data_IF_753496860719
#
_entry.id   IF_753496860719
#
_cell.length_a   1.000
_cell.length_b   1.000
_cell.length_c   1.000
_cell.angle_alpha   90.00
_cell.angle_beta   90.00
_cell.angle_gamma   90.00
#
_symmetry.space_group_name_H-M   'P 1'
#
loop_
_entity.id
_entity.type
_entity.pdbx_description
1 polymer ?
#
# COMPACT_ATOMS: atom_id res chain seq x y z
N UNK A 1 -18.04 -23.12 26.40
CA UNK A 1 -17.23 -23.67 25.27
C UNK A 1 -17.39 -23.08 24.28
N UNK A 2 -16.15 -22.69 23.36
CA UNK A 2 -14.70 -23.87 23.54
C UNK A 2 -13.04 -22.95 23.50
N UNK A 3 -12.69 -21.89 24.23
CA UNK A 3 -11.19 -21.61 24.22
C UNK A 3 -10.66 -22.75 24.49
N UNK A 4 -11.09 -23.65 25.66
CA UNK A 4 -10.48 -25.00 26.32
C UNK A 4 -10.22 -25.39 24.71
N UNK A 5 -11.17 -26.06 24.17
CA UNK A 5 -11.44 -26.89 23.05
C UNK A 5 -10.89 -26.79 22.12
N UNK A 6 -9.92 -25.21 21.65
CA UNK A 6 -9.45 -25.20 20.92
C UNK A 6 -7.97 -25.29 21.24
N UNK A 7 -7.64 -25.23 22.35
CA UNK A 7 -5.87 -25.42 22.96
C UNK A 7 -6.01 -27.13 22.87
N UNK A 8 -7.07 -27.69 23.65
CA UNK A 8 -6.73 -29.28 23.35
C UNK A 8 -6.24 -29.69 21.79
N UNK A 9 -6.62 -29.11 20.71
CA UNK A 9 -6.69 -29.80 19.48
C UNK A 9 -5.41 -29.04 18.87
N UNK A 10 -5.08 -28.18 19.28
CA UNK A 10 -3.98 -27.43 18.77
C UNK A 10 -2.66 -27.96 19.50
N UNK A 11 -2.67 -28.87 21.11
CA UNK A 11 -1.76 -29.93 21.63
C UNK A 11 -1.94 -31.38 21.10
N UNK A 12 -3.35 -32.04 20.89
CA UNK A 12 -2.36 -33.29 20.16
C UNK A 12 -2.61 -33.35 18.82
N UNK A 13 -2.26 -32.00 17.76
CA UNK A 13 -1.22 -32.32 16.35
C UNK A 13 0.53 -31.88 16.64
N UNK A 14 0.68 -31.35 17.79
CA UNK A 14 2.07 -32.14 18.18
C UNK A 14 2.67 -33.05 18.65
N UNK A 15 1.67 -33.74 18.90
CA UNK A 15 2.22 -35.09 19.81
C UNK A 15 2.85 -36.49 18.80
N UNK A 16 2.23 -35.93 17.35
CA UNK A 16 2.33 -37.18 16.34
C UNK A 16 3.41 -37.41 15.27
N UNK A 17 4.41 -36.24 15.94
CA UNK A 17 5.78 -36.58 15.23
C UNK A 17 7.18 -37.09 16.45
N UNK A 18 6.97 -38.25 16.69
CA UNK A 18 7.91 -38.85 17.15
C UNK A 18 8.44 -40.52 16.80
N UNK A 19 8.69 -40.11 15.36
CA UNK A 19 9.47 -41.15 14.65
C UNK A 19 10.54 -42.10 15.51
N UNK A 20 9.79 -43.36 15.77
CA UNK A 20 10.80 -44.48 15.78
C UNK A 20 12.02 -44.27 15.64
N UNK A 21 13.16 -43.66 16.28
CA UNK A 21 14.80 -44.05 16.01
C UNK A 21 14.94 -45.71 16.44
N UNK A 22 15.09 -45.89 14.89
CA UNK A 22 15.81 -47.21 14.64
C UNK A 22 17.39 -47.04 14.83
N UNK A 23 18.01 -47.88 15.67
CA UNK A 23 19.11 -47.51 16.31
C UNK A 23 20.22 -48.19 14.83
N UNK A 24 20.75 -47.19 14.30
CA UNK A 24 21.93 -47.66 13.39
C UNK A 24 23.65 -47.42 13.80
N UNK A 25 23.44 -48.56 14.35
CA UNK A 25 25.34 -48.53 14.60
C UNK A 25 26.25 -48.40 13.78
N UNK A 26 26.49 -46.75 13.52
CA UNK A 26 27.15 -46.17 13.01
C UNK A 26 28.43 -46.31 13.06
N UNK A 27 29.30 -47.20 13.00
CA UNK A 27 31.18 -47.11 13.33
C UNK A 27 31.89 -46.06 12.85
N UNK A 28 31.98 -44.91 13.72
CA UNK A 28 32.64 -43.61 12.97
C UNK A 28 34.01 -44.37 13.14
N UNK A 29 34.99 -44.87 11.47
CA UNK A 29 36.01 -45.09 11.51
C UNK A 29 36.76 -43.50 10.88
N UNK A 30 37.54 -42.98 11.96
CA UNK A 30 38.74 -42.40 11.24
C UNK A 30 39.45 -42.40 9.80
N UNK A 31 39.48 -41.42 9.51
CA UNK A 31 39.47 -40.86 7.90
C UNK A 31 41.57 -41.68 7.88
N UNK A 32 42.24 -42.02 9.06
CA UNK A 32 43.82 -42.60 9.01
C UNK A 32 43.75 -44.03 8.78
N UNK A 33 42.65 -44.35 9.03
CA UNK A 33 42.49 -45.97 9.21
C UNK A 33 42.36 -46.63 8.03
N UNK A 34 42.22 -45.93 6.65
CA UNK A 34 41.65 -46.42 5.48
C UNK A 34 42.59 -46.21 4.47
N UNK A 35 43.05 -47.45 3.42
CA UNK A 35 44.05 -47.12 3.17
C UNK A 35 43.57 -46.49 1.44
N UNK A 36 44.66 -45.43 1.27
CA UNK A 36 44.28 -43.92 0.26
C UNK A 36 43.56 -44.39 -0.97
N UNK A 37 43.32 -45.56 -1.80
CA UNK A 37 42.96 -45.51 -2.58
C UNK A 37 41.26 -45.67 -2.76
N UNK A 38 40.41 -46.42 -1.15
CA UNK A 38 39.47 -46.40 -1.14
C UNK A 38 38.59 -45.05 -0.47
N UNK A 39 39.48 -44.34 0.14
CA UNK A 39 38.67 -43.15 0.18
C UNK A 39 38.31 -42.57 -0.57
N UNK A 40 38.98 -42.20 -1.59
CA UNK A 40 38.18 -41.64 -2.78
C UNK A 40 37.36 -41.96 -3.93
N UNK A 41 37.16 -43.27 -3.46
CA UNK A 41 35.51 -43.88 -4.27
C UNK A 41 34.66 -44.12 -3.45
N UNK A 42 34.76 -43.86 -1.80
CA UNK A 42 33.90 -44.07 -1.25
C UNK A 42 33.64 -42.31 -0.69
N UNK A 43 34.01 -41.13 -1.51
CA UNK A 43 33.51 -39.89 -1.40
C UNK A 43 33.35 -39.46 -3.10
N UNK A 44 33.44 -40.40 -3.61
CA UNK A 44 32.64 -39.93 -4.86
C UNK A 44 31.72 -41.06 -4.80
N UNK A 45 31.35 -42.49 -4.38
CA UNK A 45 29.91 -42.82 -4.08
C UNK A 45 29.19 -42.17 -2.80
N UNK A 46 29.75 -41.30 -2.12
CA UNK A 46 29.04 -40.73 -1.43
C UNK A 46 28.27 -39.77 -1.71
N UNK A 47 29.16 -38.91 -2.68
CA UNK A 47 28.79 -37.83 -3.64
C UNK A 47 27.54 -37.41 -4.26
N UNK A 48 27.41 -39.53 -4.86
CA UNK A 48 26.62 -39.59 -6.04
C UNK A 48 25.37 -40.11 -5.65
N UNK A 49 25.57 -40.42 -4.43
CA UNK A 49 24.42 -40.61 -3.23
C UNK A 49 23.63 -39.27 -3.09
N UNK A 50 24.43 -38.32 -2.28
CA UNK A 50 23.80 -37.01 -2.11
C UNK A 50 23.24 -36.46 -3.14
N UNK A 51 23.62 -36.51 -4.15
CA UNK A 51 23.24 -35.83 -5.58
C UNK A 51 21.62 -36.88 -5.59
N UNK A 52 22.14 -38.10 -6.20
CA UNK A 52 20.69 -38.89 -6.25
C UNK A 52 19.25 -38.58 -5.19
N UNK A 53 19.88 -38.38 -3.75
CA UNK A 53 19.16 -38.01 -2.62
C UNK A 53 18.15 -36.36 -2.80
N UNK A 54 19.08 -35.36 -3.41
CA UNK A 54 18.71 -34.23 -3.71
C UNK A 54 17.67 -34.17 -4.41
N UNK A 55 17.93 -34.86 -5.79
CA UNK A 55 17.02 -34.52 -7.19
C UNK A 55 16.06 -35.60 -6.64
N UNK A 56 15.98 -36.38 -5.88
CA UNK A 56 14.67 -37.08 -5.47
C UNK A 56 13.62 -35.85 -4.20
N UNK A 57 14.70 -35.50 -3.68
CA UNK A 57 13.71 -34.63 -2.45
C UNK A 57 13.52 -33.00 -3.32
N UNK A 58 14.17 -32.71 -4.05
CA UNK A 58 14.02 -31.48 -5.32
C UNK A 58 12.65 -31.71 -6.07
N UNK A 59 12.23 -32.82 -6.63
CA UNK A 59 11.37 -33.41 -7.69
C UNK A 59 10.24 -33.74 -6.32
N UNK A 60 10.59 -33.99 -5.12
CA UNK A 60 9.55 -34.15 -4.58
C UNK A 60 8.81 -32.93 -3.87
N UNK A 61 9.45 -31.58 -3.69
CA UNK A 61 9.14 -30.15 -3.62
C UNK A 61 8.36 -29.63 -4.95
N UNK A 62 8.86 -29.73 -5.88
CA UNK A 62 8.15 -29.67 -7.15
C UNK A 62 7.31 -30.48 -7.73
N UNK A 63 7.04 -31.67 -7.62
CA UNK A 63 5.92 -32.07 -7.39
C UNK A 63 4.63 -31.23 -6.46
N UNK A 64 4.90 -31.19 -5.57
CA UNK A 64 4.01 -30.96 -3.92
C UNK A 64 3.57 -29.04 -4.53
N UNK A 65 4.80 -28.16 -4.91
CA UNK A 65 4.62 -27.10 -5.68
C UNK A 65 3.76 -27.05 -6.78
N UNK A 66 3.34 -28.21 -7.74
CA UNK A 66 2.87 -28.41 -8.79
C UNK A 66 1.32 -28.53 -8.24
N UNK A 67 1.03 -29.54 -7.43
CA UNK A 67 0.20 -29.94 -6.91
C UNK A 67 -0.78 -28.92 -6.14
N UNK A 68 -0.21 -27.85 -5.24
CA UNK A 68 -0.60 -26.55 -4.66
C UNK A 68 -1.18 -25.62 -5.41
N UNK A 69 0.08 -25.27 -6.55
CA UNK A 69 -0.50 -24.37 -7.59
C UNK A 69 -1.77 -24.94 -8.27
N UNK A 70 -1.69 -26.03 -8.48
CA UNK A 70 -2.92 -26.12 -9.19
C UNK A 70 -3.90 -26.58 -8.33
N UNK A 71 -4.36 -26.95 -7.60
CA UNK A 71 -5.29 -26.35 -6.05
C UNK A 71 -5.46 -24.88 -5.98
N UNK A 72 -4.33 -24.07 -6.16
CA UNK A 72 -5.28 -22.97 -6.14
C UNK A 72 -5.40 -22.44 -7.24
N UNK A 73 -5.00 -22.70 -8.49
CA UNK A 73 -5.61 -22.55 -9.73
C UNK A 73 -7.04 -22.68 -9.83
N UNK A 74 -6.92 -23.65 -9.74
CA UNK A 74 -9.00 -24.21 -9.57
C UNK A 74 -9.99 -23.42 -8.61
N UNK A 75 -9.14 -23.46 -7.30
CA UNK A 75 -9.95 -22.81 -6.38
C UNK A 75 -10.30 -21.17 -7.00
N UNK A 76 -9.12 -20.59 -7.37
CA UNK A 76 -9.08 -19.41 -7.56
C UNK A 76 -10.14 -18.85 -9.06
N UNK A 77 -10.43 -20.27 -10.15
CA UNK A 77 -10.98 -20.46 -11.01
C UNK A 77 -12.99 -20.66 -10.80
N UNK A 78 -12.79 -21.33 -10.28
CA UNK A 78 -14.11 -21.37 -9.46
C UNK A 78 -14.71 -20.24 -8.90
N UNK A 79 -14.05 -19.88 -7.90
CA UNK A 79 -14.21 -18.10 -7.11
C UNK A 79 -14.57 -17.23 -8.07
N UNK A 80 -14.01 -17.02 -9.39
CA UNK A 80 -14.21 -16.12 -10.27
C UNK A 80 -15.39 -16.76 -11.34
N UNK A 81 -15.18 -17.81 -12.03
CA UNK A 81 -16.71 -18.05 -12.42
C UNK A 81 -17.67 -18.11 -12.16
N UNK A 82 -18.03 -18.01 -10.37
CA UNK A 82 -18.84 -18.01 -9.79
C UNK A 82 -19.52 -16.29 -9.98
N UNK A 83 -18.27 -15.59 -9.43
CA UNK A 83 -18.09 -14.31 -9.00
C UNK A 83 -19.05 -13.43 -10.46
N UNK A 84 -18.55 -14.23 -11.44
CA UNK A 84 -18.76 -13.07 -12.99
C UNK A 84 -20.40 -13.79 -13.27
N UNK A 85 -20.53 -15.25 -12.73
CA UNK A 85 -21.93 -15.29 -13.19
C UNK A 85 -22.97 -14.73 -12.18
N UNK A 86 -21.89 -14.15 -10.92
CA UNK A 86 -23.08 -13.59 -9.94
C UNK A 86 -23.09 -11.73 -10.88
N UNK A 87 -22.05 -11.56 -11.16
CA UNK A 87 -22.05 -10.32 -11.37
C UNK A 87 -22.90 -10.26 -13.07
N UNK A 88 -23.11 -11.10 -13.74
CA UNK A 88 -24.71 -11.36 -14.65
C UNK A 88 -25.85 -10.68 -14.32
N UNK A 89 -26.10 -11.72 -13.68
CA UNK A 89 -27.62 -11.49 -13.01
C UNK A 89 -27.63 -9.71 -12.46
N UNK A 90 -29.15 -9.66 -12.85
CA UNK A 90 -30.34 -8.26 -12.43
C UNK A 90 -29.60 -7.67 -10.99
N UNK A 91 -29.61 -8.50 -10.51
CA UNK A 91 -29.81 -8.52 -8.78
C UNK A 91 -27.91 -8.33 -8.75
N UNK A 92 -27.37 -9.17 -8.96
CA UNK A 92 -25.85 -9.23 -8.95
C UNK A 92 -24.53 -8.24 -9.48
N UNK A 93 -25.38 -7.31 -10.50
CA UNK A 93 -25.22 -5.77 -11.20
C UNK A 93 -24.99 -4.95 -10.62
N UNK A 94 -26.65 -5.01 -9.74
CA UNK A 94 -27.09 -3.92 -9.20
C UNK A 94 -26.25 -3.66 -7.42
N UNK A 95 -25.61 -5.01 -6.86
CA UNK A 95 -25.21 -5.16 -5.80
C UNK A 95 -23.21 -4.84 -5.97
N UNK A 96 -23.06 -5.20 -7.34
CA UNK A 96 -21.81 -4.83 -7.42
C UNK A 96 -20.84 -3.55 -8.14
N UNK A 97 -22.67 -2.42 -8.36
CA UNK A 97 -22.50 -1.44 -8.58
C UNK A 97 -22.68 -0.40 -7.40
N UNK A 98 -23.59 -0.96 -6.46
CA UNK A 98 -23.19 -0.56 -4.96
C UNK A 98 -22.00 -0.77 -3.99
N UNK A 99 -21.55 -1.77 -4.64
CA UNK A 99 -20.22 -2.02 -3.58
C UNK A 99 -18.98 -1.18 -4.49
N UNK A 100 -19.28 -1.02 -5.63
CA UNK A 100 -18.37 -0.11 -6.53
C UNK A 100 -18.46 1.12 -6.16
N UNK A 101 -19.59 1.93 -5.98
CA UNK A 101 -19.81 3.26 -5.63
C UNK A 101 -19.73 3.73 -4.14
N UNK A 102 -19.70 2.66 -3.42
CA UNK A 102 -19.23 2.75 -2.20
C UNK A 102 -17.98 2.88 -1.71
N UNK A 103 -17.33 1.70 -2.36
CA UNK A 103 -15.44 1.85 -1.80
C UNK A 103 -14.87 2.80 -3.20
N UNK A 104 -15.63 3.39 -4.02
CA UNK A 104 -15.02 4.30 -5.01
C UNK A 104 -15.44 5.91 -4.42
N UNK A 105 -16.98 5.91 -4.15
CA UNK A 105 -17.43 6.64 -3.78
C UNK A 105 -16.62 7.92 -2.24
N UNK A 106 -16.04 7.15 -1.53
CA UNK A 106 -15.51 7.89 -0.80
C UNK A 106 -14.37 8.72 -0.86
N UNK A 107 -13.57 8.28 -1.77
CA UNK A 107 -12.39 8.84 -2.77
C UNK A 107 -12.67 10.06 -3.72
N UNK A 108 -14.08 9.30 -5.02
CA UNK A 108 -14.53 10.42 -5.58
C UNK A 108 -15.29 11.18 -5.18
N UNK A 109 -15.93 11.20 -4.24
CA UNK A 109 -16.23 12.59 -2.85
C UNK A 109 -15.56 13.48 -2.71
N UNK A 110 -14.64 12.95 -2.06
CA UNK A 110 -13.42 13.94 -1.25
C UNK A 110 -13.07 14.62 -2.61
N UNK A 111 -12.58 13.56 -3.95
CA UNK A 111 -11.94 14.87 -4.92
C UNK A 111 -12.95 15.85 -5.62
N UNK A 112 -14.29 15.22 -5.72
CA UNK A 112 -15.54 16.29 -6.27
C UNK A 112 -15.39 17.52 -5.72
N UNK A 113 -15.82 17.27 -4.45
CA UNK A 113 -15.64 18.30 -3.66
C UNK A 113 -14.75 19.29 -3.13
N UNK A 114 -13.32 18.04 -2.71
CA UNK A 114 -12.00 18.82 -2.13
C UNK A 114 -11.67 19.99 -3.34
N UNK A 115 -11.11 19.21 -4.57
CA UNK A 115 -11.11 20.31 -5.63
C UNK A 115 -11.47 21.48 -5.85
N UNK A 116 -13.27 21.59 -5.95
CA UNK A 116 -13.20 22.68 -6.11
C UNK A 116 -13.07 24.02 -5.27
N UNK A 117 -13.57 22.91 -4.33
CA UNK A 117 -13.09 23.91 -2.27
C UNK A 117 -11.97 24.59 -2.47
N UNK A 118 -10.69 24.00 -2.93
CA UNK A 118 -8.98 24.27 -2.87
C UNK A 118 -8.79 25.76 -4.11
N UNK A 119 -9.58 25.65 -5.51
CA UNK A 119 -9.96 26.32 -6.63
C UNK A 119 -10.37 27.58 -6.07
N UNK A 120 -11.45 27.39 -5.68
CA UNK A 120 -12.26 28.55 -4.85
C UNK A 120 -11.59 29.29 -4.24
N UNK A 121 -10.94 28.73 -2.86
CA UNK A 121 -9.90 29.16 -2.03
C UNK A 121 -9.15 29.66 -2.32
N UNK A 122 -8.25 29.35 -3.11
CA UNK A 122 -6.68 29.83 -4.02
C UNK A 122 -7.32 31.19 -5.01
N UNK A 123 -8.23 31.16 -5.81
CA UNK A 123 -9.07 32.76 -6.30
C UNK A 123 -9.35 33.50 -5.29
N UNK A 124 -10.58 33.23 -3.98
CA UNK A 124 -10.53 34.13 -3.22
C UNK A 124 -9.08 35.01 -2.69
N UNK A 125 -8.09 34.17 -2.15
CA UNK A 125 -6.77 34.24 -1.69
C UNK A 125 -6.04 35.29 -2.38
N UNK A 126 -6.07 34.88 -3.85
CA UNK A 126 -5.41 36.02 -4.66
C UNK A 126 -5.58 36.75 -5.15
N UNK A 127 -6.98 37.32 -4.98
CA UNK A 127 -8.32 38.42 -5.34
C UNK A 127 -8.18 39.46 -3.93
N UNK A 128 -8.17 38.54 -2.90
CA UNK A 128 -7.53 39.63 -1.60
C UNK A 128 -6.35 39.81 -1.65
N UNK A 129 -5.71 39.37 -1.90
CA UNK A 129 -4.06 39.44 -1.49
C UNK A 129 -3.84 40.75 -2.97
N UNK A 130 -4.17 40.66 -4.19
CA UNK A 130 -3.87 41.47 -5.19
C UNK A 130 -4.47 43.04 -4.70
N UNK A 131 -5.51 42.76 -3.89
CA UNK A 131 -6.85 44.17 -3.23
C UNK A 131 -5.39 44.62 -2.16
N UNK A 132 -5.02 43.90 -1.36
CA UNK A 132 -4.66 44.51 -0.01
C UNK A 132 -3.25 44.72 -0.15
N UNK A 133 -1.96 44.49 -1.02
CA UNK A 133 -0.79 44.09 -1.54
C UNK A 133 -0.36 45.02 -2.60
N UNK A 134 -1.32 45.15 -3.42
CA UNK A 134 -1.19 45.84 -5.02
C UNK A 134 -1.56 47.20 -4.51
N UNK A 135 -0.18 48.03 -4.18
CA UNK A 135 -0.11 49.58 -4.13
C UNK A 135 -0.72 49.99 -5.74
N UNK A 136 -1.92 50.57 -6.06
CA UNK A 136 -2.50 51.23 -7.05
C UNK A 136 -1.60 52.51 -7.35
N UNK A 137 -1.06 53.05 -8.13
CA UNK A 137 -0.45 54.01 -9.09
C UNK A 137 -1.66 54.80 -9.93
N UNK A 138 -1.80 55.63 -9.56
CA UNK A 138 -3.02 56.50 -10.51
C UNK A 138 -2.35 57.92 -10.87
N UNK A 139 -2.51 58.13 -12.13
CA UNK A 139 -2.05 59.24 -12.83
C UNK A 139 -2.61 60.40 -11.88
N UNK A 140 -1.74 61.63 -11.70
CA UNK A 140 -2.96 62.16 -11.03
C UNK A 140 -2.56 63.76 -12.04
N UNK A 141 -1.32 63.86 -12.43
CA UNK A 141 -1.41 65.35 -13.85
C UNK A 141 0.32 64.58 -14.88
N UNK A 142 -0.67 64.96 -15.62
CA UNK A 142 0.36 64.51 -16.99
C UNK A 142 0.81 66.80 -17.09
N UNK A 143 1.73 66.90 -16.78
CA UNK A 143 2.60 68.27 -17.05
C UNK A 143 3.73 67.79 -18.54
N UNK A 144 3.33 67.97 -19.66
CA UNK A 144 3.96 67.81 -20.73
C UNK A 144 4.51 66.51 -21.36
N UNK A 145 5.57 66.38 -20.87
CA UNK A 145 6.31 64.74 -21.24
C UNK A 145 6.54 64.15 -19.67
N UNK A 146 6.01 64.72 -18.77
CA UNK A 146 6.20 64.10 -17.21
C UNK A 146 5.32 63.71 -16.99
N UNK A 147 4.95 62.26 -16.30
CA UNK A 147 3.83 61.75 -15.62
C UNK A 147 3.91 61.65 -14.27
N UNK A 148 3.38 62.23 -13.84
CA UNK A 148 3.11 62.27 -12.03
C UNK A 148 2.15 61.45 -11.29
N UNK A 149 2.53 60.39 -10.56
CA UNK A 149 1.57 59.42 -10.27
C UNK A 149 1.55 59.69 -8.68
N UNK A 150 0.31 59.19 -8.00
CA UNK A 150 0.16 59.51 -7.10
C UNK A 150 0.11 58.32 -6.34
N UNK A 151 0.84 57.83 -5.13
CA UNK A 151 0.87 56.45 -4.62
C UNK A 151 -0.43 56.56 -3.78
N UNK A 152 -1.84 55.76 -4.00
CA UNK A 152 -2.83 55.32 -3.00
C UNK A 152 -2.02 54.13 -2.38
N UNK A 153 -1.78 54.89 -1.42
CA UNK A 153 -1.72 54.12 0.25
C UNK A 153 -2.88 52.74 0.33
N UNK A 154 -2.79 52.06 0.39
CA UNK A 154 -3.65 50.58 0.73
C UNK A 154 -4.28 51.25 1.73
N UNK A 155 -6.24 51.01 1.93
CA UNK A 155 -6.53 51.64 2.98
C UNK A 155 -6.54 50.87 4.47
N UNK A 156 -5.49 49.66 4.53
CA UNK A 156 -5.16 49.23 5.83
C UNK A 156 -4.25 49.00 6.25
N UNK A 157 -4.42 49.44 7.25
CA UNK A 157 -2.74 50.36 8.04
C UNK A 157 -2.77 49.03 8.90
N UNK A 158 -1.30 48.43 9.08
CA UNK A 158 -0.35 47.33 10.12
C UNK A 158 -1.45 46.95 10.77
N UNK A 159 -1.72 46.89 11.77
CA UNK A 159 -2.75 46.07 12.54
C UNK A 159 -3.51 44.99 12.03
N UNK A 160 -4.69 45.59 11.53
CA UNK A 160 -5.39 45.03 10.62
C UNK A 160 -5.10 44.22 9.47
N UNK A 161 -4.06 44.79 8.87
CA UNK A 161 -3.52 43.61 7.90
C UNK A 161 -3.23 42.41 8.57
N UNK A 162 -2.22 42.90 9.42
CA UNK A 162 -1.44 40.92 9.68
C UNK A 162 -3.04 40.14 10.48
N UNK A 163 -3.64 40.73 11.02
CA UNK A 163 -5.04 39.85 11.40
C UNK A 163 -5.85 39.09 10.34
N UNK A 164 -5.96 40.05 9.34
CA UNK A 164 -6.37 39.71 8.02
C UNK A 164 -5.98 38.47 7.71
N UNK A 165 -4.87 38.98 7.48
CA UNK A 165 -3.73 38.03 6.51
C UNK A 165 -3.34 36.49 7.41
N UNK A 166 -3.44 36.61 8.93
CA UNK A 166 -3.15 35.47 9.70
C UNK A 166 -4.59 34.93 9.27
N UNK A 167 -5.73 35.45 9.36
CA UNK A 167 -7.35 34.34 9.35
C UNK A 167 -7.22 33.95 8.35
N UNK A 168 -6.65 34.53 6.81
CA UNK A 168 -6.62 33.96 5.93
C UNK A 168 -5.80 32.91 5.47
N UNK A 169 -4.52 32.57 5.59
CA UNK A 169 -3.57 31.91 5.97
C UNK A 169 -4.44 30.80 6.56
N UNK A 170 -4.81 31.10 7.94
CA UNK A 170 -5.60 29.73 8.92
C UNK A 170 -6.50 29.45 8.31
N UNK A 171 -7.36 30.42 7.30
CA UNK A 171 -8.49 29.36 6.76
C UNK A 171 -7.94 28.44 5.64
N UNK A 172 -6.48 28.84 4.91
CA UNK A 172 -6.56 28.51 4.15
C UNK A 172 -5.31 27.04 4.28
N UNK A 173 -5.05 26.95 5.16
CA UNK A 173 -4.37 25.78 5.85
C UNK A 173 -5.30 24.62 6.34
N UNK A 174 -6.49 25.19 6.89
CA UNK A 174 -7.64 24.27 7.30
C UNK A 174 -8.55 23.60 6.38
N UNK A 175 -8.47 24.22 5.20
CA UNK A 175 -8.85 24.02 3.88
C UNK A 175 -8.09 22.92 3.02
N UNK A 176 -6.55 23.31 3.12
CA UNK A 176 -5.68 22.34 2.55
C UNK A 176 -5.75 21.15 3.47
N UNK A 177 -5.79 21.07 5.27
CA UNK A 177 -5.70 19.80 5.78
C UNK A 177 -7.27 18.69 5.74
N UNK A 178 -8.22 19.57 5.50
CA UNK A 178 -9.54 18.94 5.01
C UNK A 178 -9.72 18.36 3.64
N UNK A 179 -8.97 19.01 2.77
CA UNK A 179 -8.76 18.26 1.49
C UNK A 179 -8.02 17.22 1.36
N UNK A 180 -6.98 17.35 1.73
CA UNK A 180 -5.78 16.06 2.02
C UNK A 180 -6.37 15.03 3.02
N UNK A 181 -7.11 15.09 4.03
CA UNK A 181 -7.91 14.49 4.95
C UNK A 181 -9.32 13.85 4.29
N UNK A 182 -9.70 14.53 3.56
CA UNK A 182 -10.62 13.67 2.60
C UNK A 182 -10.35 12.88 1.68
N UNK A 183 -8.96 13.19 0.85
CA UNK A 183 -8.31 12.29 -0.04
C UNK A 183 -8.11 10.86 0.36
N UNK A 184 -7.45 10.99 2.09
CA UNK A 184 -6.53 9.70 2.51
C UNK A 184 -8.31 8.91 3.19
N UNK A 185 -8.45 9.79 3.39
CA UNK A 185 -10.00 8.74 4.43
C UNK A 185 -10.55 8.37 3.04
#
# INVERSE_FOLDING_TARGET
MNRTAMALTMLALTMSVQANQATNDTILVRRSDLPPGLVEKLEEQQSLALMAKRIEAYGKWVGVGKEVGTAVNDSLSAITTQADNFAKTGVGKFTLFLVAWKVLGKDFVGVIIGVPLLVVWTMLFTVFWRRLYCVRKVLERIDGKQKFYKVIEPQITGEDRELVTGFLFFGYLVAVVWTIAGLIV
#
